data_IF_131933171550
#
_entry.id   IF_131933171550
#
_cell.length_a   1.000
_cell.length_b   1.000
_cell.length_c   1.000
_cell.angle_alpha   90.00
_cell.angle_beta   90.00
_cell.angle_gamma   90.00
#
_symmetry.space_group_name_H-M   'P 1'
#
loop_
_entity.id
_entity.type
_entity.pdbx_description
1 polymer ?
#
# COMPACT_ATOMS: atom_id res chain seq x y z
N UNK A 1 9.18 12.53 -12.89
CA UNK A 1 7.96 12.60 -12.23
C UNK A 1 7.99 11.66 -11.21
N UNK A 2 8.25 12.67 -10.10
CA UNK A 2 8.26 12.18 -8.53
C UNK A 2 6.83 12.09 -7.95
N UNK A 3 5.47 11.71 -8.05
CA UNK A 3 4.18 11.62 -7.47
C UNK A 3 4.30 10.58 -6.40
N UNK A 4 4.73 11.19 -5.14
CA UNK A 4 4.02 10.50 -4.20
C UNK A 4 2.78 10.60 -3.84
N UNK A 5 1.63 9.86 -3.47
CA UNK A 5 0.61 9.75 -2.88
C UNK A 5 0.13 10.13 -1.97
N UNK A 6 0.53 9.96 -0.48
CA UNK A 6 0.25 11.02 0.52
C UNK A 6 1.80 10.27 1.63
N UNK A 7 2.02 10.60 2.51
CA UNK A 7 3.14 10.22 3.51
C UNK A 7 3.31 9.59 4.60
N UNK A 8 3.41 8.71 4.57
CA UNK A 8 3.39 7.97 6.14
C UNK A 8 1.86 7.58 6.13
N UNK A 9 1.24 7.23 5.27
CA UNK A 9 0.16 6.78 5.33
C UNK A 9 -0.36 4.98 4.71
N UNK A 10 0.22 4.49 4.04
CA UNK A 10 0.10 3.14 3.70
C UNK A 10 -0.07 2.10 4.95
N UNK A 11 -0.62 1.26 4.98
CA UNK A 11 -0.31 -0.09 5.53
C UNK A 11 0.44 -1.00 5.54
N UNK A 12 1.26 -1.02 3.86
CA UNK A 12 2.29 -1.59 4.05
C UNK A 12 3.03 -1.97 4.73
N UNK A 13 3.27 -3.93 4.87
CA UNK A 13 4.49 -4.49 5.40
C UNK A 13 4.91 -5.26 4.67
N UNK A 14 5.77 -5.56 5.11
CA UNK A 14 6.75 -6.96 4.43
C UNK A 14 7.64 -7.97 5.77
N UNK A 15 7.27 -8.93 5.76
CA UNK A 15 8.12 -9.81 6.79
C UNK A 15 9.51 -10.35 6.08
N UNK A 16 10.78 -10.02 5.95
CA UNK A 16 11.51 -10.30 5.40
C UNK A 16 11.79 -11.84 5.50
N UNK A 17 11.44 -12.12 6.85
CA UNK A 17 11.35 -13.82 7.11
C UNK A 17 10.73 -14.64 6.28
N UNK A 18 9.21 -14.43 5.91
CA UNK A 18 8.66 -15.07 5.25
C UNK A 18 9.19 -14.80 3.81
N UNK A 19 9.78 -13.39 3.08
CA UNK A 19 10.06 -13.49 2.47
C UNK A 19 11.46 -14.46 1.20
N UNK A 20 10.33 -14.97 0.25
CA UNK A 20 11.04 -16.02 -0.13
C UNK A 20 12.31 -15.72 -1.92
N UNK A 21 11.89 -14.13 -1.90
CA UNK A 21 13.00 -13.52 -2.92
C UNK A 21 12.39 -13.68 -4.58
N UNK A 22 11.31 -14.31 -4.53
CA UNK A 22 10.56 -14.98 -5.85
C UNK A 22 10.03 -13.76 -7.20
N UNK A 23 10.73 -12.08 -6.19
CA UNK A 23 10.11 -11.14 -7.60
C UNK A 23 9.20 -10.12 -7.67
N UNK A 24 8.08 -11.42 -7.82
CA UNK A 24 6.52 -11.23 -7.65
C UNK A 24 6.35 -9.57 -7.59
N UNK A 25 6.37 -9.46 -6.19
CA UNK A 25 6.16 -8.40 -5.61
C UNK A 25 6.50 -6.62 -6.45
N UNK A 26 7.53 -7.12 -7.30
CA UNK A 26 8.39 -5.95 -7.88
C UNK A 26 7.28 -6.25 -9.61
N UNK A 27 7.06 -7.46 -9.73
CA UNK A 27 6.54 -7.05 -11.17
C UNK A 27 5.19 -6.45 -11.20
N UNK A 28 4.52 -6.50 -10.32
CA UNK A 28 3.19 -6.61 -9.93
C UNK A 28 2.48 -5.42 -9.87
N UNK A 29 3.59 -4.90 -8.78
CA UNK A 29 3.63 -3.49 -8.45
C UNK A 29 3.82 -2.00 -9.17
N UNK A 30 2.64 -1.57 -9.97
CA UNK A 30 2.76 -0.38 -10.70
C UNK A 30 3.00 0.85 -10.05
N UNK A 31 3.65 0.97 -9.13
CA UNK A 31 4.18 2.17 -8.63
C UNK A 31 5.53 1.57 -8.77
N UNK A 32 6.21 0.51 -8.91
CA UNK A 32 7.51 -0.25 -8.04
C UNK A 32 8.08 0.45 -6.52
N UNK A 33 7.15 0.04 -5.74
CA UNK A 33 7.33 0.49 -4.20
C UNK A 33 8.14 -0.35 -3.71
N UNK A 34 9.01 -1.55 -4.42
CA UNK A 34 9.62 -2.74 -4.13
C UNK A 34 10.86 -2.97 -4.41
N UNK A 35 11.91 -2.76 -3.83
CA UNK A 35 12.96 -3.23 -4.42
C UNK A 35 14.06 -4.63 -4.29
N UNK A 36 14.51 -5.52 -4.95
CA UNK A 36 15.07 -6.85 -4.69
C UNK A 36 16.67 -6.52 -4.67
N UNK A 37 17.16 -7.53 -3.70
CA UNK A 37 18.56 -7.43 -3.33
C UNK A 37 18.94 -8.68 -2.77
N UNK A 38 19.90 -9.23 -2.94
CA UNK A 38 20.34 -10.88 -2.72
C UNK A 38 18.88 -11.89 -2.35
N UNK A 39 18.29 -11.57 -3.89
CA UNK A 39 16.82 -13.09 -3.24
C UNK A 39 16.12 -12.52 -2.11
N UNK A 40 16.33 -11.08 -1.18
CA UNK A 40 14.70 -10.54 -1.14
C UNK A 40 14.16 -9.38 -1.27
N UNK A 41 13.32 -9.51 -1.35
CA UNK A 41 12.43 -8.13 -1.38
C UNK A 41 12.75 -7.00 -0.05
N UNK A 42 12.06 -5.70 -0.62
CA UNK A 42 12.33 -5.05 0.65
C UNK A 42 11.43 -3.43 -0.11
N UNK A 43 11.03 -2.76 1.08
CA UNK A 43 9.89 -1.50 0.98
C UNK A 43 11.29 -0.38 0.50
N UNK A 44 10.98 0.21 -1.14
CA UNK A 44 12.00 1.54 -1.56
C UNK A 44 11.49 2.54 -0.97
N UNK A 45 9.82 2.49 -1.86
CA UNK A 45 9.17 3.94 -1.72
C UNK A 45 8.00 4.11 -1.20
N UNK A 46 7.52 3.55 0.00
CA UNK A 46 6.27 3.26 1.48
C UNK A 46 4.86 3.95 0.13
N UNK A 47 5.33 5.39 0.50
CA UNK A 47 4.57 6.47 0.45
C UNK A 47 3.86 6.68 -1.02
N UNK A 48 4.50 5.85 -2.32
CA UNK A 48 4.48 5.31 -3.50
C UNK A 48 2.90 4.43 -3.50
N UNK A 49 2.74 3.76 -2.36
CA UNK A 49 1.72 2.91 -2.07
C UNK A 49 0.60 2.97 -2.13
N UNK A 50 -0.57 3.03 -3.30
CA UNK A 50 -2.12 3.34 -3.45
C UNK A 50 -2.76 2.22 -2.78
N UNK A 51 -2.29 0.98 -2.08
CA UNK A 51 -3.18 0.32 -1.67
C UNK A 51 -3.81 -0.92 -2.52
N UNK A 52 -3.61 -1.08 -3.05
CA UNK A 52 -4.19 -2.06 -4.26
C UNK A 52 -4.17 -3.22 -4.04
N UNK A 53 -3.52 -3.80 -3.49
CA UNK A 53 -3.38 -5.05 -2.73
C UNK A 53 -2.54 -6.35 -3.70
N UNK A 54 -1.92 -5.62 -4.82
CA UNK A 54 -1.64 -6.00 -5.88
C UNK A 54 -0.56 -6.98 -5.56
N UNK A 55 0.18 -7.13 -5.05
CA UNK A 55 1.48 -7.31 -3.73
C UNK A 55 1.17 -8.39 -3.29
N UNK A 56 0.31 -8.42 -1.89
CA UNK A 56 -0.31 -9.59 -1.32
C UNK A 56 -0.95 -10.58 -2.30
N UNK A 57 -1.70 -10.31 -2.73
CA UNK A 57 -2.35 -11.60 -3.57
C UNK A 57 -1.76 -11.96 -4.43
N UNK A 58 -0.03 -11.74 -4.96
CA UNK A 58 0.68 -12.62 -5.79
C UNK A 58 1.17 -13.06 -4.73
N UNK A 59 1.72 -12.71 -3.16
CA UNK A 59 3.01 -13.52 -2.86
C UNK A 59 3.04 -14.91 -2.48
N UNK A 60 3.41 -15.65 -2.85
CA UNK A 60 2.86 -17.25 -2.61
C UNK A 60 3.21 -17.41 -1.16
N UNK A 61 4.47 -16.51 -0.87
CA UNK A 61 4.72 -16.80 0.86
C UNK A 61 4.07 -15.92 1.85
N UNK A 62 3.15 -15.53 1.01
CA UNK A 62 2.38 -14.39 2.33
C UNK A 62 3.16 -13.42 3.30
N UNK A 63 4.17 -13.02 2.80
CA UNK A 63 5.49 -12.03 3.30
C UNK A 63 4.65 -10.96 3.40
N UNK A 64 3.93 -10.48 2.54
CA UNK A 64 3.56 -8.77 2.31
C UNK A 64 1.63 -8.91 2.75
N UNK A 65 1.71 -7.95 3.68
CA UNK A 65 -0.20 -7.19 4.11
C UNK A 65 -0.02 -6.08 4.00
N UNK A 66 -1.19 -5.64 3.06
CA UNK A 66 -1.68 -4.52 2.82
C UNK A 66 -3.11 -4.20 3.51
N UNK A 67 -3.91 -3.55 4.00
CA UNK A 67 -5.57 -2.94 3.95
C UNK A 67 -5.60 -2.50 2.69
N UNK A 68 -5.89 -3.39 1.81
CA UNK A 68 -6.45 -2.59 0.00
C UNK A 68 -7.91 -2.24 0.15
N UNK A 69 -7.89 -1.04 -0.36
CA UNK A 69 -9.41 -0.12 -0.27
C UNK A 69 -8.65 1.04 -1.20
N UNK A 70 -9.44 1.97 -1.57
CA UNK A 70 -9.56 3.41 -2.06
C UNK A 70 -10.00 4.33 -0.79
N UNK A 71 -10.28 4.07 0.31
CA UNK A 71 -10.53 4.56 1.80
C UNK A 71 -9.66 6.10 1.64
N UNK A 72 -8.47 6.57 1.57
CA UNK A 72 -8.46 7.41 1.59
C UNK A 72 -8.68 8.92 0.49
N UNK A 73 -8.42 7.83 -0.53
CA UNK A 73 -8.45 8.64 -1.83
C UNK A 73 -10.05 8.46 -1.93
N UNK A 74 -11.61 8.22 -1.62
CA UNK A 74 -12.94 8.67 -1.45
C UNK A 74 -12.91 8.92 -0.67
N UNK A 75 -12.13 9.25 0.59
CA UNK A 75 -12.16 10.44 1.91
C UNK A 75 -12.07 11.82 1.33
N UNK A 76 -10.93 11.85 0.77
CA UNK A 76 -10.49 13.37 -0.22
C UNK A 76 -11.28 13.86 -1.48
N UNK A 77 -11.50 12.52 -2.63
CA UNK A 77 -12.82 12.71 -3.76
C UNK A 77 -13.77 13.52 -2.77
N UNK A 78 -14.32 12.82 -2.09
CA UNK A 78 -15.64 13.34 -1.28
C UNK A 78 -15.74 14.55 -0.78
N UNK A 79 -14.81 14.87 0.37
CA UNK A 79 -14.30 16.42 0.31
C UNK A 79 -13.65 17.20 -0.30
N UNK A 80 -13.53 16.70 -1.71
CA UNK A 80 -13.47 17.63 -2.46
C UNK A 80 -15.01 17.99 -3.18
N UNK A 81 -15.68 16.99 -3.31
CA UNK A 81 -16.98 17.93 -3.76
C UNK A 81 -17.98 18.12 -3.10
N UNK A 82 -17.36 17.42 -1.71
CA UNK A 82 -18.81 17.69 -0.59
C UNK A 82 -18.20 19.24 0.57
N UNK A 83 -17.23 19.55 0.42
CA UNK A 83 -16.81 20.59 0.93
C UNK A 83 -16.54 20.19 2.31
N UNK A 84 -16.72 19.12 2.74
CA UNK A 84 -16.61 18.44 4.35
C UNK A 84 -15.04 18.25 4.21
N UNK A 85 -14.00 18.29 5.39
CA UNK A 85 -12.85 18.18 6.03
C UNK A 85 -12.53 16.18 6.16
N UNK A 86 -11.67 15.28 4.93
CA UNK A 86 -11.54 14.23 4.64
C UNK A 86 -10.95 13.55 5.91
N UNK A 87 -11.68 12.95 6.76
CA UNK A 87 -11.27 12.01 7.57
C UNK A 87 -10.97 10.72 7.90
N UNK A 88 -9.62 10.59 7.27
CA UNK A 88 -9.38 9.22 7.42
C UNK A 88 -9.49 8.35 9.07
N UNK A 89 -9.89 8.48 9.68
CA UNK A 89 -9.40 8.16 10.93
C UNK A 89 -10.32 6.56 10.98
N UNK A 90 -9.41 5.96 11.03
CA UNK A 90 -10.00 4.31 11.65
C UNK A 90 -10.17 3.90 12.93
N UNK A 91 -10.08 5.14 13.87
CA UNK A 91 -10.41 4.95 15.55
C UNK A 91 -12.01 4.44 16.06
N UNK A 92 -12.68 4.51 15.44
CA UNK A 92 -14.19 4.99 15.80
C UNK A 92 -15.02 3.39 15.67
N UNK A 93 -14.04 1.91 14.82
CA UNK A 93 -14.84 0.88 14.65
C UNK A 93 -16.11 0.19 14.10
N UNK A 94 -16.79 1.02 13.03
CA UNK A 94 -17.61 1.14 12.12
C UNK A 94 -17.19 1.93 11.06
N UNK A 95 -16.93 1.69 9.86
CA UNK A 95 -16.65 2.31 8.61
C UNK A 95 -15.02 2.94 8.91
N UNK A 96 -14.08 1.69 8.52
CA UNK A 96 -12.86 1.57 7.63
C UNK A 96 -13.84 0.87 6.27
N UNK A 97 -14.53 1.68 5.44
CA UNK A 97 -15.25 0.86 3.90
C UNK A 97 -15.96 2.14 3.77
#
# INVERSE_FOLDING_TARGET
MKHSYLKNVATLRLSAEKCMGCGRCSEVCPHRVFGIDEKKAWIKEKDRCMECGACAKNCPANAISVDAGVGCAYAVIMGWLTGSEPSCDCSSGRECC
#
